data_IF_438878007020
#
_entry.id   IF_438878007020
#
_cell.length_a   1.000
_cell.length_b   1.000
_cell.length_c   1.000
_cell.angle_alpha   90.00
_cell.angle_beta   90.00
_cell.angle_gamma   90.00
#
_symmetry.space_group_name_H-M   'P 1'
#
loop_
_entity.id
_entity.type
_entity.pdbx_description
1 polymer ?
#
# COMPACT_ATOMS: atom_id res chain seq x y z
N UNK A 1 -73.05 16.40 5.07
CA UNK A 1 -72.82 14.78 4.93
C UNK A 1 -71.62 14.62 4.52
N UNK A 2 -71.92 13.51 5.70
CA UNK A 2 -70.58 13.05 6.18
C UNK A 2 -70.08 11.80 4.75
N UNK A 3 -69.38 11.32 4.69
CA UNK A 3 -68.89 9.92 4.66
C UNK A 3 -67.29 10.27 3.39
N UNK A 4 -65.98 9.93 4.46
CA UNK A 4 -65.10 9.48 4.16
C UNK A 4 -65.10 7.83 3.23
N UNK A 5 -64.14 6.93 2.61
CA UNK A 5 -63.16 6.54 2.67
C UNK A 5 -61.70 6.58 2.37
N UNK A 6 -60.51 6.38 3.13
CA UNK A 6 -59.68 5.51 3.29
C UNK A 6 -58.36 5.53 2.25
N UNK A 7 -57.13 5.90 2.48
CA UNK A 7 -55.82 5.77 1.89
C UNK A 7 -55.38 4.92 1.00
N UNK A 8 -54.57 5.11 0.18
CA UNK A 8 -53.88 4.42 -0.21
C UNK A 8 -52.41 5.21 -0.79
N UNK A 9 -51.56 4.97 0.09
CA UNK A 9 -49.85 5.69 -0.29
C UNK A 9 -49.12 4.99 -1.02
N UNK A 10 -48.90 6.16 -2.05
CA UNK A 10 -47.22 5.91 -2.47
C UNK A 10 -46.97 6.89 -3.27
N UNK A 11 -45.78 7.93 -2.42
CA UNK A 11 -45.77 9.39 -3.10
C UNK A 11 -44.49 9.10 -4.51
N UNK A 12 -45.34 10.04 -5.30
CA UNK A 12 -44.49 10.04 -6.47
C UNK A 12 -42.97 11.15 -5.76
N UNK A 13 -42.04 10.69 -6.21
CA UNK A 13 -41.47 12.02 -7.67
C UNK A 13 -40.23 11.79 -8.00
N UNK A 14 -39.72 12.28 -9.32
CA UNK A 14 -38.39 13.13 -9.26
C UNK A 14 -37.04 12.35 -9.68
N UNK A 15 -37.10 11.91 -11.13
CA UNK A 15 -35.57 12.02 -11.87
C UNK A 15 -35.34 13.37 -12.30
N UNK A 16 -34.25 13.82 -10.75
CA UNK A 16 -33.41 14.98 -11.81
C UNK A 16 -32.38 14.96 -10.89
N UNK A 17 -31.34 15.66 -11.47
CA UNK A 17 -29.84 15.48 -10.92
C UNK A 17 -28.95 15.31 -9.70
N UNK A 18 -28.23 14.65 -9.01
CA UNK A 18 -27.31 15.88 -8.36
C UNK A 18 -25.90 14.41 -8.96
N UNK A 19 -25.27 15.03 -9.69
CA UNK A 19 -23.56 14.92 -10.05
C UNK A 19 -23.20 15.57 -8.18
N UNK A 20 -22.54 13.81 -8.16
CA UNK A 20 -21.60 14.22 -6.52
C UNK A 20 -20.39 15.73 -6.86
N UNK A 21 -20.97 16.04 -6.80
CA UNK A 21 -19.93 17.86 -6.17
C UNK A 21 -18.67 17.61 -5.88
N UNK A 22 -17.48 17.28 -6.31
CA UNK A 22 -16.03 17.67 -6.35
C UNK A 22 -16.34 18.55 -5.60
N UNK A 23 -15.78 19.23 -4.16
CA UNK A 23 -15.40 20.73 -3.57
C UNK A 23 -16.51 20.66 -2.02
N UNK A 24 -15.85 19.86 -1.21
CA UNK A 24 -16.63 20.55 -0.20
C UNK A 24 -15.28 21.00 0.83
N UNK A 25 -14.47 22.04 1.46
CA UNK A 25 -13.70 22.48 2.53
C UNK A 25 -14.67 22.55 3.79
N UNK A 26 -14.09 21.14 4.42
CA UNK A 26 -14.03 21.38 5.93
C UNK A 26 -12.91 22.27 6.91
N UNK A 27 -13.49 23.34 7.57
CA UNK A 27 -12.59 24.10 8.02
C UNK A 27 -12.94 23.67 9.85
N UNK A 28 -11.87 22.89 10.49
CA UNK A 28 -12.48 22.81 11.87
C UNK A 28 -10.92 23.38 12.52
N UNK A 29 -11.14 23.86 14.13
CA UNK A 29 -10.06 24.93 14.53
C UNK A 29 -10.36 24.10 15.70
N UNK A 30 -8.55 24.19 16.30
CA UNK A 30 -8.11 23.82 17.85
C UNK A 30 -7.93 22.59 18.11
N UNK A 31 -6.82 23.07 18.28
CA UNK A 31 -5.55 22.24 18.96
C UNK A 31 -5.64 20.50 19.42
N UNK A 32 -4.57 20.18 19.00
CA UNK A 32 -3.79 18.79 19.21
C UNK A 32 -3.29 17.89 17.92
N UNK A 33 -2.23 17.86 17.80
CA UNK A 33 -1.65 17.66 16.21
C UNK A 33 -2.24 16.38 16.10
N UNK A 34 -3.34 16.27 14.92
CA UNK A 34 -3.62 15.48 14.05
C UNK A 34 -3.06 15.37 12.63
N UNK A 35 -2.11 14.09 12.92
CA UNK A 35 -1.90 14.36 10.53
C UNK A 35 -2.61 13.36 10.41
N UNK A 36 -3.57 13.93 9.61
CA UNK A 36 -4.26 13.26 8.29
C UNK A 36 -3.71 13.21 7.08
N UNK A 37 -2.57 12.07 6.39
CA UNK A 37 -2.56 12.15 5.26
C UNK A 37 -3.83 12.24 3.75
N UNK A 38 -3.42 12.85 2.90
CA UNK A 38 -4.58 12.87 2.00
C UNK A 38 -4.40 12.01 0.78
N UNK A 39 -5.37 11.59 0.30
CA UNK A 39 -5.78 10.60 -0.63
C UNK A 39 -4.62 10.72 -2.12
N UNK A 40 -3.56 10.33 -2.53
CA UNK A 40 -3.35 10.21 -4.01
C UNK A 40 -3.98 8.73 -4.03
N UNK A 41 -4.97 8.71 -4.14
CA UNK A 41 -6.18 7.30 -4.98
C UNK A 41 -5.65 5.59 -3.94
N UNK A 42 -5.99 6.31 -2.49
CA UNK A 42 -5.90 5.48 -1.47
C UNK A 42 -4.64 4.55 -1.66
N UNK A 43 -3.44 5.30 -0.62
CA UNK A 43 -2.15 5.07 0.35
C UNK A 43 -2.47 3.27 0.72
N UNK A 44 -1.30 2.15 0.13
CA UNK A 44 -1.43 1.09 0.96
C UNK A 44 -1.07 1.23 2.24
N UNK A 45 -0.04 1.70 2.73
CA UNK A 45 0.12 2.29 3.83
C UNK A 45 0.50 3.39 4.47
N UNK A 46 0.53 3.81 5.94
CA UNK A 46 1.42 5.23 6.05
C UNK A 46 1.61 4.84 7.75
N UNK A 47 2.71 5.07 8.21
CA UNK A 47 3.69 5.46 9.32
C UNK A 47 4.37 6.77 9.62
N UNK A 48 4.45 6.73 10.60
CA UNK A 48 5.34 7.92 11.06
C UNK A 48 6.70 7.24 11.15
N UNK A 49 7.71 8.05 10.48
CA UNK A 49 9.67 7.19 10.73
C UNK A 49 9.58 7.37 11.98
N UNK A 50 11.46 7.21 12.44
CA UNK A 50 11.90 7.44 13.67
C UNK A 50 12.23 8.98 13.70
N UNK A 51 12.41 9.22 12.20
CA UNK A 51 13.26 10.91 12.20
C UNK A 51 11.60 11.74 12.16
N UNK A 52 10.25 11.21 12.30
CA UNK A 52 9.00 12.08 11.90
C UNK A 52 8.11 12.10 10.74
N UNK A 53 9.18 11.82 9.62
CA UNK A 53 8.48 12.20 8.09
C UNK A 53 8.01 10.32 7.96
N UNK A 54 6.64 10.74 7.34
CA UNK A 54 5.28 9.55 7.03
C UNK A 54 6.16 8.41 6.26
N UNK A 55 6.20 7.71 6.12
CA UNK A 55 6.28 6.33 5.14
C UNK A 55 5.51 5.67 4.39
N UNK A 56 5.32 6.17 3.19
CA UNK A 56 4.39 5.58 2.73
C UNK A 56 4.41 4.27 1.36
N UNK A 57 3.43 3.75 1.37
CA UNK A 57 3.67 2.44 0.06
C UNK A 57 2.22 3.02 -1.03
N UNK A 58 2.98 3.10 -1.77
CA UNK A 58 2.29 3.85 -3.67
C UNK A 58 1.79 2.56 -4.01
N UNK A 59 0.52 2.46 -4.17
CA UNK A 59 0.06 0.90 -5.02
C UNK A 59 -1.41 1.55 -5.32
N UNK A 60 -1.20 2.42 -7.05
CA UNK A 60 -2.53 2.61 -7.59
C UNK A 60 -3.64 1.71 -8.48
N UNK A 61 -2.55 0.28 -8.25
CA UNK A 61 -3.06 -0.86 -8.81
C UNK A 61 -4.37 -1.21 -7.96
N UNK A 62 -4.42 -0.65 -6.76
CA UNK A 62 -5.57 -1.07 -6.01
C UNK A 62 -7.11 -0.50 -5.90
N UNK A 63 -6.87 0.71 -6.78
CA UNK A 63 -7.96 1.25 -7.43
C UNK A 63 -8.49 0.54 -8.07
N UNK A 64 -7.94 -0.29 -8.95
CA UNK A 64 -8.76 -1.26 -9.81
C UNK A 64 -9.57 -2.26 -9.43
N UNK A 65 -9.35 -2.33 -8.06
CA UNK A 65 -10.12 -3.46 -7.22
C UNK A 65 -11.31 -3.03 -6.67
N UNK A 66 -12.14 -3.95 -6.33
CA UNK A 66 -13.57 -3.23 -6.00
C UNK A 66 -13.36 -2.84 -4.49
N UNK A 67 -14.27 -1.79 -3.97
CA UNK A 67 -14.13 -1.21 -2.90
C UNK A 67 -14.36 -2.40 -2.01
N UNK A 68 -13.60 -2.54 -0.27
CA UNK A 68 -14.14 -3.34 0.44
C UNK A 68 -13.75 -4.75 0.00
N UNK A 69 -12.86 -5.22 -1.27
CA UNK A 69 -12.45 -6.29 -1.88
C UNK A 69 -11.07 -6.98 -0.15
N UNK A 70 -10.86 -7.80 -0.44
CA UNK A 70 -9.65 -8.23 0.15
C UNK A 70 -8.69 -7.61 -0.43
N UNK A 71 -7.62 -7.50 0.68
CA UNK A 71 -5.82 -7.78 0.24
C UNK A 71 -5.51 -8.55 -0.60
N UNK A 72 -5.82 -9.96 -0.27
CA UNK A 72 -5.89 -10.94 -1.34
C UNK A 72 -5.82 -10.95 -2.39
N UNK A 73 -6.88 -10.34 -3.01
CA UNK A 73 -7.55 -9.93 -4.23
C UNK A 73 -5.98 -9.37 -5.11
N UNK A 74 -4.92 -8.67 -3.99
CA UNK A 74 -3.98 -7.67 -4.70
C UNK A 74 -3.22 -9.15 -5.46
N UNK A 75 -3.27 -10.17 -4.77
CA UNK A 75 -1.48 -10.67 -5.34
C UNK A 75 -2.38 -11.92 -6.37
N UNK A 76 -3.61 -11.69 -7.11
CA UNK A 76 -4.04 -13.02 -7.90
C UNK A 76 -4.10 -11.82 -9.45
N UNK A 77 -3.14 -12.88 -10.37
CA UNK A 77 -3.44 -12.38 -11.40
C UNK A 77 -4.48 -11.42 -13.30
N UNK A 78 -5.18 -11.10 -11.49
CA UNK A 78 -6.19 -9.75 -12.53
C UNK A 78 -6.24 -8.75 -12.81
N UNK A 79 -4.69 -7.87 -11.91
CA UNK A 79 -4.12 -6.71 -12.50
C UNK A 79 -3.07 -6.70 -12.77
N UNK A 80 -2.30 -6.27 -14.04
CA UNK A 80 -1.31 -5.35 -14.36
C UNK A 80 -0.95 -3.99 -12.86
N UNK A 81 -0.07 -4.67 -12.38
CA UNK A 81 0.35 -3.94 -10.88
C UNK A 81 1.21 -2.52 -11.88
N UNK A 82 2.04 -2.97 -12.96
CA UNK A 82 2.68 -2.34 -13.15
C UNK A 82 2.61 -1.46 -14.19
N UNK A 83 1.90 -1.73 -14.80
CA UNK A 83 1.51 -0.92 -16.46
C UNK A 83 -0.01 0.02 -14.97
N UNK A 84 -0.44 -0.15 -14.31
CA UNK A 84 -1.38 0.26 -13.21
C UNK A 84 -0.31 1.72 -12.99
N UNK A 85 1.17 1.31 -12.49
CA UNK A 85 1.83 2.34 -12.03
C UNK A 85 2.55 3.18 -12.73
N UNK A 86 2.84 2.63 -14.07
CA UNK A 86 3.59 3.24 -15.26
C UNK A 86 2.19 4.22 -15.85
N UNK A 87 1.42 4.16 -16.06
CA UNK A 87 -0.01 4.98 -16.68
C UNK A 87 -0.28 6.05 -15.25
N UNK A 88 -0.26 5.85 -13.86
CA UNK A 88 -0.44 7.04 -13.30
C UNK A 88 1.01 8.07 -12.70
N UNK A 89 2.02 7.41 -13.15
CA UNK A 89 3.15 8.07 -12.98
C UNK A 89 3.41 8.68 -14.21
N UNK A 90 2.81 8.47 -15.33
CA UNK A 90 2.46 9.35 -16.64
C UNK A 90 1.63 10.29 -16.44
N UNK A 91 0.69 10.50 -15.41
CA UNK A 91 -0.19 11.55 -14.95
C UNK A 91 0.43 12.15 -14.08
N UNK A 92 1.85 12.41 -13.77
CA UNK A 92 2.45 13.22 -13.10
C UNK A 92 1.94 13.43 -11.60
N UNK A 93 2.28 12.26 -10.77
CA UNK A 93 1.19 12.29 -9.54
C UNK A 93 2.22 13.11 -8.46
N UNK A 94 1.82 13.73 -7.53
CA UNK A 94 2.28 14.73 -6.42
C UNK A 94 2.36 13.41 -5.22
N UNK A 95 3.74 13.00 -5.74
CA UNK A 95 3.94 11.82 -4.38
C UNK A 95 4.75 12.89 -3.15
N UNK A 96 4.41 11.97 -2.32
CA UNK A 96 4.29 12.41 -0.90
C UNK A 96 5.87 12.40 -0.86
N UNK A 97 6.18 13.03 0.07
CA UNK A 97 7.54 12.21 1.03
C UNK A 97 7.62 11.13 1.12
N UNK A 98 9.10 9.99 1.50
CA UNK A 98 9.04 9.29 1.88
C UNK A 98 8.38 8.25 0.86
N UNK A 99 8.14 8.39 0.04
CA UNK A 99 6.79 7.31 -1.00
C UNK A 99 7.77 6.56 -1.70
N UNK A 100 7.63 5.22 -1.07
CA UNK A 100 7.59 3.79 -2.12
C UNK A 100 6.62 3.00 -2.93
N UNK A 101 7.53 3.11 -4.28
CA UNK A 101 6.56 2.74 -5.54
C UNK A 101 6.00 1.14 -5.29
N UNK A 102 5.20 0.78 -5.21
CA UNK A 102 4.67 -0.65 -5.12
C UNK A 102 4.87 -1.35 -6.44
N UNK A 103 5.75 -2.10 -6.62
CA UNK A 103 6.44 -2.85 -8.04
C UNK A 103 6.18 -4.25 -7.68
N UNK A 104 5.75 -4.93 -8.99
CA UNK A 104 5.46 -7.03 -9.10
C UNK A 104 7.32 -7.04 -9.45
N UNK A 105 7.90 -7.27 -8.80
CA UNK A 105 9.61 -7.14 -9.02
C UNK A 105 9.67 -8.34 -9.91
N UNK A 106 8.74 -9.63 -10.26
CA UNK A 106 9.05 -10.91 -10.91
C UNK A 106 7.83 -10.39 -12.25
N UNK A 107 8.03 -8.89 -12.59
CA UNK A 107 6.99 -8.96 -13.95
C UNK A 107 7.91 -9.31 -15.21
N UNK A 108 7.74 -10.66 -15.88
CA UNK A 108 8.67 -10.98 -17.30
C UNK A 108 8.49 -9.46 -18.39
N UNK A 109 7.59 -8.87 -18.02
CA UNK A 109 6.82 -7.77 -19.19
C UNK A 109 7.68 -6.10 -18.80
N UNK A 110 7.75 -6.12 -17.92
CA UNK A 110 8.12 -4.88 -17.25
C UNK A 110 8.86 -4.78 -18.48
N UNK A 111 9.12 -3.20 -18.46
CA UNK A 111 10.33 -2.61 -19.25
C UNK A 111 11.29 -1.59 -18.19
N UNK A 112 12.16 -1.70 -17.65
CA UNK A 112 12.22 -1.78 -15.82
C UNK A 112 13.06 0.01 -16.31
N UNK A 113 13.98 -0.10 -17.23
CA UNK A 113 14.76 1.38 -17.30
C UNK A 113 14.12 1.98 -17.29
N UNK A 114 12.66 2.15 -18.28
CA UNK A 114 11.19 3.27 -18.28
C UNK A 114 10.82 3.30 -17.22
N UNK A 115 10.70 2.19 -16.41
CA UNK A 115 9.93 2.61 -15.35
C UNK A 115 10.74 2.81 -13.81
N UNK A 116 12.05 2.81 -13.58
CA UNK A 116 13.23 3.70 -13.53
C UNK A 116 13.55 4.51 -13.29
N UNK A 117 13.46 5.24 -14.95
CA UNK A 117 13.31 6.60 -15.28
C UNK A 117 12.39 7.29 -14.85
N UNK A 118 10.83 6.86 -14.85
CA UNK A 118 9.50 7.51 -14.20
C UNK A 118 9.64 7.65 -12.91
N UNK A 119 9.93 6.77 -12.43
CA UNK A 119 10.06 6.75 -10.39
C UNK A 119 10.81 8.15 -10.42
N UNK A 120 12.19 8.20 -11.05
CA UNK A 120 12.91 9.49 -10.71
C UNK A 120 12.22 10.68 -11.13
N UNK A 121 11.57 10.98 -12.10
CA UNK A 121 11.17 11.94 -12.25
C UNK A 121 9.74 12.35 -11.78
N UNK A 122 9.26 11.05 -11.30
CA UNK A 122 8.36 11.49 -9.79
C UNK A 122 8.80 11.64 -8.79
N UNK A 123 10.13 11.62 -8.34
CA UNK A 123 10.79 11.64 -7.43
C UNK A 123 10.47 10.98 -6.53
N UNK A 124 10.29 9.58 -6.44
CA UNK A 124 9.72 8.67 -5.78
C UNK A 124 11.00 8.49 -4.84
N UNK A 125 11.25 8.28 -3.52
CA UNK A 125 12.34 7.42 -2.32
C UNK A 125 12.57 6.44 -2.63
N UNK A 126 11.99 5.16 -2.79
CA UNK A 126 12.46 4.17 -3.32
C UNK A 126 11.07 3.11 -4.18
N UNK A 127 11.50 1.70 -3.68
CA UNK A 127 10.75 0.59 -4.39
C UNK A 127 10.10 -0.50 -3.16
N UNK A 128 9.30 -0.86 -3.06
CA UNK A 128 8.69 -2.17 -2.63
C UNK A 128 8.35 -3.21 -2.83
N UNK A 129 8.45 -4.19 -3.02
CA UNK A 129 8.25 -5.76 -3.77
C UNK A 129 6.80 -6.02 -3.06
N UNK A 130 5.71 -5.31 -3.78
CA UNK A 130 4.37 -5.69 -3.38
C UNK A 130 3.37 -5.52 -4.52
N UNK A 131 2.63 -6.94 -4.92
CA UNK A 131 2.72 -7.87 -4.11
C UNK A 131 4.18 -8.70 -3.91
N UNK A 132 4.54 -9.18 -2.55
CA UNK A 132 5.83 -9.88 -3.15
C UNK A 132 5.81 -11.25 -3.67
N UNK A 133 6.85 -12.04 -4.18
CA UNK A 133 6.50 -13.12 -4.87
C UNK A 133 6.34 -14.50 -4.63
N UNK A 134 6.83 -14.65 -3.08
CA UNK A 134 5.90 -15.62 -2.05
C UNK A 134 4.69 -15.36 -2.58
N UNK A 135 3.84 -15.01 -2.39
CA UNK A 135 2.80 -14.73 -2.70
C UNK A 135 1.44 -14.82 -4.42
N UNK A 136 2.29 -14.54 -5.47
CA UNK A 136 2.32 -14.93 -6.85
C UNK A 136 2.68 -15.77 -7.16
N UNK A 137 4.25 -16.37 -7.32
CA UNK A 137 4.46 -17.80 -7.45
C UNK A 137 4.50 -18.78 -6.35
N UNK A 138 3.50 -19.71 -6.48
CA UNK A 138 3.37 -20.77 -5.83
C UNK A 138 3.71 -22.29 -5.93
N UNK A 139 4.31 -23.61 -5.82
CA UNK A 139 3.87 -24.95 -6.41
C UNK A 139 2.44 -25.35 -6.44
N UNK A 140 1.82 -26.19 -7.16
CA UNK A 140 0.67 -27.08 -6.91
C UNK A 140 0.33 -27.22 -5.51
N UNK A 141 1.37 -27.58 -4.72
CA UNK A 141 1.17 -27.34 -2.86
C UNK A 141 1.13 -26.39 -2.64
N UNK A 142 0.68 -25.24 -2.90
CA UNK A 142 0.76 -23.78 -2.38
C UNK A 142 2.16 -23.61 -1.84
N UNK A 143 3.31 -24.21 -1.93
CA UNK A 143 4.80 -23.91 -1.64
C UNK A 143 5.52 -22.61 -2.08
N UNK A 144 5.80 -21.39 -1.57
CA UNK A 144 6.75 -20.28 -2.29
C UNK A 144 7.81 -20.92 -3.26
N UNK A 145 7.96 -20.42 -4.35
CA UNK A 145 9.12 -20.61 -4.96
C UNK A 145 10.43 -20.00 -4.77
N UNK A 146 11.71 -20.84 -4.43
CA UNK A 146 12.53 -19.47 -3.76
C UNK A 146 13.47 -18.83 -5.08
N UNK A 147 13.32 -18.92 -6.68
CA UNK A 147 13.16 -18.51 -8.05
C UNK A 147 12.37 -17.34 -7.86
N UNK A 148 11.46 -16.82 -7.68
CA UNK A 148 10.74 -15.88 -7.48
C UNK A 148 11.24 -14.76 -6.70
N UNK A 149 11.74 -15.18 -5.53
CA UNK A 149 12.53 -14.30 -4.28
C UNK A 149 14.13 -14.12 -4.65
N UNK A 150 14.26 -14.62 -5.37
CA UNK A 150 15.81 -14.43 -5.58
C UNK A 150 15.70 -13.49 -7.11
N UNK A 151 14.96 -13.39 -7.48
CA UNK A 151 14.15 -12.50 -8.98
C UNK A 151 14.02 -10.93 -8.32
N UNK A 152 13.19 -11.12 -7.34
CA UNK A 152 13.10 -9.57 -6.44
C UNK A 152 14.00 -9.12 -6.03
N UNK A 153 14.81 -9.80 -5.14
CA UNK A 153 16.21 -9.27 -4.29
C UNK A 153 17.41 -8.65 -5.42
N UNK A 154 17.67 -8.97 -6.73
CA UNK A 154 18.10 -8.48 -8.19
C UNK A 154 17.53 -7.82 -8.25
N UNK A 155 16.30 -7.60 -8.90
CA UNK A 155 15.74 -6.42 -9.39
C UNK A 155 15.50 -5.25 -8.18
N UNK A 156 15.38 -5.27 -6.70
CA UNK A 156 15.54 -4.62 -5.69
C UNK A 156 17.24 -4.25 -5.71
N UNK A 157 17.98 -4.94 -6.09
CA UNK A 157 19.31 -4.33 -5.76
C UNK A 157 19.84 -3.44 -7.10
N UNK A 158 19.20 -3.63 -8.37
CA UNK A 158 19.29 -2.75 -9.51
C UNK A 158 18.42 -1.70 -8.97
N UNK A 159 17.37 -1.59 -8.90
CA UNK A 159 17.09 0.28 -7.89
C UNK A 159 17.46 0.56 -7.13
N UNK A 160 18.50 -0.25 -5.94
CA UNK A 160 19.25 0.79 -5.00
C UNK A 160 20.84 0.78 -5.47
N UNK A 161 21.15 0.34 -6.94
CA UNK A 161 21.97 1.01 -7.56
C UNK A 161 21.97 2.06 -8.44
N UNK A 162 20.30 2.40 -9.08
CA UNK A 162 19.68 3.60 -9.22
C UNK A 162 19.53 4.89 -8.40
N UNK A 163 19.65 4.44 -7.13
CA UNK A 163 19.82 5.50 -6.08
C UNK A 163 18.60 5.54 -5.00
N UNK A 164 17.45 4.48 -5.22
CA UNK A 164 16.19 4.38 -4.75
C UNK A 164 16.66 3.74 -3.47
N UNK A 165 16.11 4.17 -2.62
CA UNK A 165 15.48 3.25 -1.05
C UNK A 165 14.54 1.93 -0.97
N UNK A 166 14.89 0.91 -0.26
CA UNK A 166 14.19 -0.81 -1.02
C UNK A 166 13.25 -0.51 0.44
N UNK A 167 11.96 -0.97 0.61
CA UNK A 167 11.34 -1.23 1.67
C UNK A 167 10.80 -2.96 1.24
N UNK A 168 11.27 -3.43 1.70
CA UNK A 168 11.10 -5.30 1.76
C UNK A 168 9.95 -5.58 2.22
N UNK A 169 9.53 -6.25 1.62
CA UNK A 169 8.09 -7.28 2.18
C UNK A 169 8.57 -8.86 2.07
N UNK A 170 7.97 -9.47 2.89
CA UNK A 170 8.46 -10.92 3.57
C UNK A 170 6.86 -11.41 4.25
N UNK A 171 6.69 -12.88 3.82
CA UNK A 171 5.44 -13.39 4.71
C UNK A 171 6.79 -14.35 6.09
N UNK A 172 7.80 -13.91 6.09
CA UNK A 172 8.73 -15.44 6.93
C UNK A 172 9.86 -14.32 7.18
N UNK A 173 10.38 -14.03 8.51
CA UNK A 173 11.67 -13.95 8.76
C UNK A 173 12.71 -14.18 8.68
N UNK A 174 12.82 -15.43 7.49
CA UNK A 174 14.50 -15.44 7.26
C UNK A 174 14.67 -15.36 6.03
N UNK A 175 13.56 -15.16 5.48
CA UNK A 175 13.18 -14.38 3.76
C UNK A 175 13.81 -12.45 4.60
N UNK A 176 13.28 -12.37 5.41
CA UNK A 176 13.58 -10.55 5.91
C UNK A 176 15.27 -10.53 6.17
N UNK A 177 15.81 -11.84 7.06
CA UNK A 177 17.45 -11.89 7.02
C UNK A 177 18.06 -11.95 5.82
N UNK A 178 17.15 -12.62 4.92
CA UNK A 178 18.36 -12.91 3.90
C UNK A 178 18.17 -11.58 3.07
N UNK A 179 17.18 -10.51 2.83
CA UNK A 179 17.57 -9.47 2.18
C UNK A 179 18.47 -8.08 2.97
N UNK A 180 18.13 -8.50 4.77
CA UNK A 180 18.58 -7.31 5.44
C UNK A 180 20.68 -7.67 5.05
N UNK A 181 20.81 -9.35 4.59
CA UNK A 181 22.10 -9.36 4.88
C UNK A 181 22.50 -8.82 3.26
N UNK A 182 21.85 -8.75 2.23
CA UNK A 182 22.25 -9.07 0.57
C UNK A 182 22.14 -7.23 0.43
N UNK A 183 20.78 -6.56 1.09
CA UNK A 183 20.53 -4.96 0.78
C UNK A 183 21.38 -4.21 1.59
N UNK A 184 21.63 -4.60 2.88
CA UNK A 184 22.64 -3.96 3.54
C UNK A 184 21.78 -2.40 4.00
N UNK A 185 22.84 -1.08 3.82
CA UNK A 185 22.80 0.18 4.04
C UNK A 185 21.66 0.62 2.89
N UNK A 186 21.23 -0.22 1.50
CA UNK A 186 19.89 -0.04 1.16
C UNK A 186 18.90 -0.28 1.41
N UNK A 187 18.65 -1.07 2.56
CA UNK A 187 17.24 -1.53 2.91
C UNK A 187 17.22 -0.40 3.80
N UNK A 188 16.31 0.05 3.97
CA UNK A 188 15.50 1.13 4.62
C UNK A 188 14.68 0.92 5.45
N UNK A 189 13.53 -0.08 5.11
CA UNK A 189 12.63 -1.02 5.92
C UNK A 189 12.46 -2.77 5.79
N UNK A 190 11.87 -3.70 6.58
CA UNK A 190 10.96 -4.54 6.06
C UNK A 190 9.49 -4.37 6.57
N UNK A 191 8.76 -4.80 5.87
CA UNK A 191 7.57 -5.12 6.22
C UNK A 191 7.24 -6.50 6.14
N UNK A 192 6.68 -7.22 7.12
CA UNK A 192 6.15 -8.71 7.71
C UNK A 192 4.46 -8.38 6.77
N UNK A 193 4.55 -9.11 6.31
CA UNK A 193 2.77 -9.46 6.03
C UNK A 193 2.83 -10.70 6.50
N UNK A 194 1.90 -10.40 7.84
CA UNK A 194 1.11 -11.64 8.67
C UNK A 194 0.10 -12.19 7.09
N UNK A 195 -0.42 -13.42 7.69
CA UNK A 195 -1.77 -13.90 7.01
C UNK A 195 -2.53 -13.42 6.91
N UNK A 196 -2.84 -12.85 8.42
CA UNK A 196 -4.01 -11.56 8.54
C UNK A 196 -4.23 -10.33 7.90
N UNK A 197 -2.84 -10.44 7.09
CA UNK A 197 -2.81 -8.79 6.40
C UNK A 197 -3.84 -8.93 5.37
N UNK A 198 -3.80 -9.81 4.46
CA UNK A 198 -4.44 -9.76 3.26
C UNK A 198 -6.33 -10.36 3.23
N UNK A 199 -6.73 -10.15 5.09
CA UNK A 199 -8.06 -9.91 4.59
C UNK A 199 -8.48 -8.87 4.96
N UNK A 200 -7.20 -7.96 5.39
CA UNK A 200 -7.44 -5.92 5.05
C UNK A 200 -8.60 -5.68 4.04
N UNK A 201 -9.41 -5.13 4.24
CA UNK A 201 -10.30 -4.51 3.37
C UNK A 201 -9.83 -3.20 2.38
N UNK A 202 -9.09 -3.72 1.49
CA UNK A 202 -9.29 -2.52 0.16
C UNK A 202 -10.02 -1.36 0.19
N UNK A 203 -9.48 -0.02 0.47
CA UNK A 203 -10.32 0.91 0.59
C UNK A 203 -10.28 1.58 2.07
N UNK A 204 -10.19 0.71 3.09
CA UNK A 204 -10.12 1.14 4.20
C UNK A 204 -8.65 1.95 4.76
N UNK A 205 -8.61 2.42 5.54
CA UNK A 205 -6.99 3.25 5.62
C UNK A 205 -6.30 1.61 6.36
N UNK A 206 -5.02 1.72 5.67
CA UNK A 206 -4.23 0.65 5.73
C UNK A 206 -3.23 1.29 6.53
N UNK A 207 -2.60 0.84 7.85
CA UNK A 207 -1.32 1.77 7.95
C UNK A 207 -0.24 0.48 7.95
N UNK A 208 1.03 1.45 7.97
CA UNK A 208 2.18 0.12 8.33
C UNK A 208 2.20 0.31 9.89
N UNK A 209 2.46 -0.71 10.65
CA UNK A 209 2.90 -0.62 12.21
C UNK A 209 4.27 -1.05 12.56
N UNK A 210 4.79 0.24 13.37
CA UNK A 210 6.09 -0.32 14.28
C UNK A 210 6.01 -1.35 14.56
N UNK A 211 6.81 -2.86 14.77
CA UNK A 211 7.49 -3.72 15.20
C UNK A 211 8.46 -4.06 16.26
N UNK A 212 8.67 -2.35 16.21
CA UNK A 212 10.14 -2.20 17.30
C UNK A 212 11.35 -3.07 16.69
N UNK A 213 12.12 -2.40 17.36
CA UNK A 213 13.67 -3.17 16.96
C UNK A 213 13.35 -4.69 18.29
N UNK A 214 12.79 -6.17 17.21
CA UNK A 214 13.00 -7.07 17.34
C UNK A 214 14.49 -7.85 17.44
N UNK A 215 15.64 -8.35 18.01
CA UNK A 215 16.44 -8.75 18.16
C UNK A 215 17.71 -8.08 17.60
N UNK A 216 18.90 -8.78 16.88
CA UNK A 216 20.20 -7.99 16.29
C UNK A 216 19.97 -7.42 15.10
N UNK A 217 18.83 -7.47 14.61
CA UNK A 217 18.04 -6.67 13.56
C UNK A 217 18.35 -4.80 13.38
N UNK A 218 19.12 -4.24 12.54
CA UNK A 218 19.58 -3.00 12.88
C UNK A 218 18.68 -1.99 12.25
N UNK A 219 17.98 -3.21 10.85
CA UNK A 219 16.50 -2.13 10.06
C UNK A 219 15.53 -1.97 10.04
N UNK A 220 14.30 -1.02 10.54
CA UNK A 220 13.20 -0.89 11.31
C UNK A 220 12.49 -2.05 10.12
N UNK A 221 11.28 -2.51 11.64
CA UNK A 221 10.37 -3.72 10.99
C UNK A 221 9.05 -3.39 11.21
N UNK A 222 8.25 -3.68 10.07
CA UNK A 222 6.95 -3.17 10.32
C UNK A 222 6.07 -4.34 9.71
N UNK A 223 4.18 -4.25 10.03
CA UNK A 223 3.16 -4.97 9.46
C UNK A 223 3.08 -3.93 9.15
N UNK A 224 1.48 -4.31 8.22
CA UNK A 224 0.38 -4.04 7.93
C UNK A 224 -0.83 -3.78 8.75
N UNK A 225 -1.48 -3.19 8.92
CA UNK A 225 -2.51 -3.19 10.24
C UNK A 225 -4.02 -2.07 9.38
N UNK A 226 -4.93 -2.13 9.92
CA UNK A 226 -5.95 -1.54 9.86
C UNK A 226 -6.02 -0.28 10.93
N UNK A 227 -6.13 0.91 10.10
CA UNK A 227 -5.23 2.21 11.06
C UNK A 227 -6.74 2.41 12.68
N UNK A 228 -7.76 1.78 12.38
CA UNK A 228 -8.88 1.60 13.51
C UNK A 228 -8.17 1.08 14.47
N UNK A 229 -7.14 -0.34 14.68
CA UNK A 229 -6.45 -0.85 15.25
C UNK A 229 -5.02 -0.32 16.14
N UNK A 230 -4.74 0.78 14.90
CA UNK A 230 -3.29 0.64 15.47
C UNK A 230 -3.09 1.99 16.63
N UNK A 231 -4.31 2.65 17.53
CA UNK A 231 -4.20 3.08 18.65
C UNK A 231 -3.98 2.31 20.09
N UNK A 232 -2.79 1.76 20.18
CA UNK A 232 -2.34 1.85 21.61
C UNK A 232 -0.58 1.03 21.52
N UNK A 233 -0.16 1.81 21.86
CA UNK A 233 0.95 1.46 23.03
C UNK A 233 0.31 1.78 24.57
N UNK A 234 0.02 0.48 25.31
CA UNK A 234 -0.02 1.08 26.80
C UNK A 234 1.36 1.44 27.23
N UNK A 235 0.85 3.05 27.53
CA UNK A 235 1.87 3.22 28.60
C UNK A 235 1.69 2.70 29.91
N UNK A 236 2.83 1.45 30.08
CA UNK A 236 3.16 1.32 31.50
C UNK A 236 3.52 2.38 32.16
N UNK A 237 3.32 2.24 33.49
CA UNK A 237 3.31 3.32 34.69
C UNK A 237 4.36 3.31 34.90
#
# INVERSE_FOLDING_TARGET
>A
MTLLPQRSTSGGLDLDGMACKIGERFKWVGLGRTVRANVFGRLAASLPSPRGDQITIYAPSLRTLPQNAMLVMATLPVIDWNDCLVRDLHASPKAPPCCYAAVVMIDPFACWEDLGDLLQDAKMTGVTNFPPACMIERTSAGVPLDRGQELELRRMEWFARRGFKVLFIAADEAKMTAAEQRLGSQLDGAVYLRPEALALPIGSDIGLVSLGSHGSSSVPRFSLEQAATAKQPLRRA
#
